data_IF_306476437784
#
_entry.id   IF_306476437784
#
_cell.length_a   1.000
_cell.length_b   1.000
_cell.length_c   1.000
_cell.angle_alpha   90.00
_cell.angle_beta   90.00
_cell.angle_gamma   90.00
#
_symmetry.space_group_name_H-M   'P 1'
#
loop_
_entity.id
_entity.type
_entity.pdbx_description
1 polymer ?
#
# COMPACT_ATOMS: atom_id res chain seq x y z
N UNK A 1 -22.43 -3.01 -50.18
CA UNK A 1 -23.42 -3.42 -49.96
C UNK A 1 -22.84 -4.73 -49.34
N UNK A 2 -21.69 -4.95 -48.00
CA UNK A 2 -20.95 -5.92 -47.52
C UNK A 2 -21.98 -6.50 -46.52
N UNK A 3 -21.71 -7.76 -46.15
CA UNK A 3 -22.73 -7.88 -44.81
C UNK A 3 -22.29 -8.08 -43.80
N UNK A 4 -21.59 -8.08 -42.40
CA UNK A 4 -21.87 -7.93 -41.41
C UNK A 4 -21.41 -9.44 -40.89
N UNK A 5 -20.30 -9.66 -40.60
CA UNK A 5 -19.81 -11.07 -39.78
C UNK A 5 -19.90 -10.77 -38.38
N UNK A 6 -21.35 -11.56 -37.60
CA UNK A 6 -21.46 -11.65 -36.19
C UNK A 6 -20.36 -12.78 -35.38
N UNK A 7 -19.49 -11.77 -35.10
CA UNK A 7 -18.50 -12.56 -33.83
C UNK A 7 -18.83 -12.35 -32.91
N UNK A 8 -18.97 -14.12 -32.61
CA UNK A 8 -19.39 -14.77 -31.13
C UNK A 8 -18.81 -14.43 -29.64
N UNK A 9 -17.77 -14.20 -30.19
CA UNK A 9 -16.51 -13.86 -29.00
C UNK A 9 -16.86 -12.91 -28.14
N UNK A 10 -17.81 -12.11 -28.12
CA UNK A 10 -18.85 -11.22 -27.19
C UNK A 10 -19.04 -11.07 -25.94
N UNK A 11 -18.00 -12.31 -25.09
CA UNK A 11 -18.25 -13.03 -23.76
C UNK A 11 -17.53 -11.74 -22.48
N UNK A 12 -17.43 -10.37 -22.87
CA UNK A 12 -17.27 -9.37 -21.89
C UNK A 12 -18.22 -9.36 -21.07
N UNK A 13 -17.99 -10.12 -19.44
CA UNK A 13 -18.66 -9.79 -18.36
C UNK A 13 -19.27 -8.49 -18.26
N UNK A 14 -20.47 -8.21 -18.97
CA UNK A 14 -21.08 -6.52 -18.50
C UNK A 14 -20.75 -6.79 -16.98
N UNK A 15 -20.61 -5.60 -16.67
CA UNK A 15 -20.24 -5.49 -15.32
C UNK A 15 -20.91 -4.72 -15.10
N UNK A 16 -22.04 -5.08 -13.95
CA UNK A 16 -23.49 -4.45 -13.89
C UNK A 16 -23.17 -3.00 -13.45
N UNK A 17 -23.40 -2.17 -13.81
CA UNK A 17 -22.84 -0.75 -14.04
C UNK A 17 -24.10 -0.11 -13.42
N UNK A 18 -24.46 -0.04 -12.12
CA UNK A 18 -25.30 0.56 -11.46
C UNK A 18 -24.84 2.09 -11.62
N UNK A 19 -25.47 2.75 -12.19
CA UNK A 19 -25.39 4.46 -11.59
C UNK A 19 -25.05 4.58 -10.59
N UNK A 20 -23.79 4.62 -9.49
CA UNK A 20 -23.56 5.25 -8.27
C UNK A 20 -23.03 6.41 -8.11
N UNK A 21 -23.95 7.61 -8.12
CA UNK A 21 -23.72 9.35 -8.32
C UNK A 21 -22.72 9.39 -7.40
N UNK A 22 -21.78 8.66 -6.45
CA UNK A 22 -21.32 9.05 -5.74
C UNK A 22 -19.68 8.81 -6.11
N UNK A 23 -19.64 8.72 -7.67
CA UNK A 23 -18.05 8.17 -7.86
C UNK A 23 -17.58 10.23 -8.41
N UNK A 24 -18.33 10.83 -8.49
CA UNK A 24 -17.58 12.11 -9.42
C UNK A 24 -15.86 12.82 -8.88
N UNK A 25 -15.95 12.92 -7.52
CA UNK A 25 -14.20 13.38 -7.01
C UNK A 25 -13.38 12.73 -7.66
N UNK A 26 -13.21 11.16 -7.53
CA UNK A 26 -12.56 10.24 -8.11
C UNK A 26 -12.14 10.06 -9.73
N UNK A 27 -13.60 9.98 -10.09
CA UNK A 27 -13.33 9.96 -11.63
C UNK A 27 -13.06 11.60 -12.20
N UNK A 28 -14.15 11.97 -12.13
CA UNK A 28 -13.64 13.37 -12.65
C UNK A 28 -12.64 14.27 -12.33
N UNK A 29 -12.26 14.26 -11.06
CA UNK A 29 -11.07 15.47 -10.63
C UNK A 29 -9.89 14.13 -10.16
N UNK A 30 -10.00 12.95 -9.71
CA UNK A 30 -8.62 12.14 -9.65
C UNK A 30 -8.27 11.67 -11.08
N UNK A 31 -8.88 10.92 -11.75
CA UNK A 31 -9.04 10.02 -12.99
C UNK A 31 -8.53 10.99 -14.03
N UNK A 32 -9.66 12.23 -13.97
CA UNK A 32 -9.25 13.15 -15.27
C UNK A 32 -7.79 14.09 -14.96
N UNK A 33 -7.65 13.85 -14.17
CA UNK A 33 -6.14 14.78 -14.29
C UNK A 33 -5.21 13.15 -14.32
N UNK A 34 -5.47 11.99 -14.25
CA UNK A 34 -4.60 10.80 -14.67
C UNK A 34 -3.79 10.71 -13.29
N UNK A 35 -4.70 10.50 -12.18
CA UNK A 35 -4.15 10.16 -10.87
C UNK A 35 -5.16 9.48 -10.16
N UNK A 36 -5.29 9.56 -9.17
CA UNK A 36 -6.27 8.24 -8.29
C UNK A 36 -6.26 9.24 -6.20
N UNK A 37 -7.21 8.83 -5.84
CA UNK A 37 -7.42 9.39 -4.73
C UNK A 37 -7.39 7.61 -3.44
N UNK A 38 -6.67 8.06 -2.39
CA UNK A 38 -6.12 6.67 -1.33
C UNK A 38 -7.23 7.90 -0.30
N UNK A 39 -7.63 6.91 0.45
CA UNK A 39 -8.64 7.34 2.11
C UNK A 39 -7.81 7.15 3.16
N UNK A 40 -7.66 7.93 3.83
CA UNK A 40 -7.48 7.56 5.53
C UNK A 40 -9.02 6.91 5.93
N UNK A 41 -9.38 5.92 6.33
CA UNK A 41 -10.23 5.47 6.87
C UNK A 41 -10.37 3.79 7.56
N UNK A 42 -11.03 4.08 9.01
CA UNK A 42 -10.80 2.82 9.51
C UNK A 42 -12.15 1.92 9.66
N UNK A 43 -12.93 2.70 9.92
CA UNK A 43 -14.48 2.01 10.06
C UNK A 43 -15.22 1.31 8.65
N UNK A 44 -16.27 0.50 9.29
CA UNK A 44 -16.53 -0.23 7.83
C UNK A 44 -17.77 0.66 7.18
N UNK A 45 -18.36 1.27 7.82
CA UNK A 45 -19.14 2.64 6.97
C UNK A 45 -18.17 3.20 6.32
N UNK A 46 -17.22 3.81 6.92
CA UNK A 46 -16.60 4.90 6.15
C UNK A 46 -15.58 4.33 4.96
N UNK A 47 -15.19 2.60 5.06
CA UNK A 47 -14.63 2.43 3.98
C UNK A 47 -15.98 1.50 2.90
N UNK A 48 -17.12 1.63 3.08
CA UNK A 48 -18.37 1.47 2.14
C UNK A 48 -17.97 2.66 1.16
N UNK A 49 -18.38 3.87 2.24
CA UNK A 49 -18.36 5.16 0.85
C UNK A 49 -16.99 5.18 0.59
N UNK A 50 -15.89 5.51 0.83
CA UNK A 50 -14.24 5.16 0.10
C UNK A 50 -14.46 4.61 -1.38
N UNK A 51 -15.60 2.89 -1.06
CA UNK A 51 -15.14 1.79 -1.90
C UNK A 51 -15.95 2.43 -2.86
N UNK A 52 -17.20 2.68 -2.99
CA UNK A 52 -18.61 3.31 -3.26
C UNK A 52 -18.23 4.50 -4.18
N UNK A 53 -17.08 5.27 -4.05
CA UNK A 53 -16.80 6.82 -4.58
C UNK A 53 -15.09 6.11 -5.29
N UNK A 54 -14.96 5.51 -5.34
CA UNK A 54 -14.39 5.53 -6.17
C UNK A 54 -12.62 4.70 -6.16
N UNK A 55 -12.48 5.16 -4.48
CA UNK A 55 -11.17 5.05 -3.88
C UNK A 55 -10.09 3.88 -4.75
N UNK A 56 -8.60 4.14 -5.03
CA UNK A 56 -7.67 3.01 -5.12
C UNK A 56 -6.76 2.12 -3.79
N UNK A 57 -6.97 3.28 -2.82
CA UNK A 57 -6.53 2.55 -1.72
C UNK A 57 -6.86 3.17 -0.57
N UNK A 58 -7.10 2.25 0.53
CA UNK A 58 -7.72 2.53 1.77
C UNK A 58 -6.52 2.59 2.84
N UNK A 59 -5.86 3.97 3.53
CA UNK A 59 -5.17 3.92 4.24
C UNK A 59 -5.79 3.31 5.95
N UNK A 60 -4.62 2.55 6.68
CA UNK A 60 -4.70 2.16 7.69
C UNK A 60 -5.91 0.56 7.83
N UNK A 61 -7.16 0.83 7.74
CA UNK A 61 -8.01 -0.29 7.69
C UNK A 61 -8.70 -0.56 8.73
N UNK A 62 -7.72 -0.64 9.64
CA UNK A 62 -8.06 -1.61 11.11
C UNK A 62 -8.81 -2.31 11.65
N UNK A 63 -10.17 -1.56 11.11
CA UNK A 63 -11.55 -1.67 11.49
C UNK A 63 -12.57 -2.29 10.25
N UNK A 64 -11.76 -3.40 9.18
CA UNK A 64 -12.40 -3.73 8.31
C UNK A 64 -12.78 -4.68 8.28
N UNK A 65 -14.58 -5.42 7.90
CA UNK A 65 -14.88 -6.70 7.96
C UNK A 65 -14.84 -7.59 6.55
N UNK A 66 -15.33 -8.82 6.57
CA UNK A 66 -15.87 -9.43 5.58
C UNK A 66 -16.24 -8.82 4.06
N UNK A 67 -17.31 -8.04 4.96
CA UNK A 67 -17.90 -7.41 3.27
C UNK A 67 -17.00 -6.57 2.43
N UNK A 68 -16.34 -5.68 3.57
CA UNK A 68 -15.12 -4.92 3.36
C UNK A 68 -14.01 -5.31 2.58
N UNK A 69 -13.56 -6.21 3.37
CA UNK A 69 -12.37 -7.23 2.28
C UNK A 69 -12.60 -7.43 1.20
N UNK A 70 -13.91 -8.19 0.98
CA UNK A 70 -15.00 -8.60 -0.39
C UNK A 70 -14.70 -7.86 -1.00
N UNK A 71 -15.65 -6.86 -1.19
CA UNK A 71 -15.54 -5.21 -2.07
C UNK A 71 -14.59 -4.67 -1.91
N UNK A 72 -12.88 -4.39 -1.44
CA UNK A 72 -11.78 -4.20 -1.79
C UNK A 72 -11.10 -5.05 -3.22
N UNK A 73 -12.05 -6.44 -2.78
CA UNK A 73 -11.07 -7.39 -3.84
C UNK A 73 -11.97 -6.88 -5.08
N UNK A 74 -13.01 -7.42 -5.24
CA UNK A 74 -13.95 -6.86 -6.17
C UNK A 74 -13.97 -5.30 -7.39
N UNK A 75 -12.96 -4.69 -6.35
CA UNK A 75 -12.86 -3.46 -6.62
C UNK A 75 -11.44 -3.51 -7.56
N UNK A 76 -10.67 -4.31 -7.04
CA UNK A 76 -8.87 -3.88 -7.44
C UNK A 76 -8.30 -3.16 -6.62
N UNK A 77 -9.01 -2.34 -5.65
CA UNK A 77 -8.22 -1.74 -4.14
C UNK A 77 -7.01 -2.26 -3.45
N UNK A 78 -6.64 -1.18 -3.31
CA UNK A 78 -4.96 -1.73 -2.30
C UNK A 78 -5.58 -1.17 -0.74
N UNK A 79 -4.62 -2.04 0.38
CA UNK A 79 -4.57 -1.82 1.55
C UNK A 79 -3.51 -1.06 1.38
N UNK A 80 -3.24 -0.09 2.40
CA UNK A 80 -1.96 0.32 3.02
C UNK A 80 -2.15 0.30 4.53
N UNK A 81 -1.72 -0.71 5.23
CA UNK A 81 -1.58 -0.76 6.59
C UNK A 81 -0.38 0.16 7.47
N UNK A 82 -0.80 0.12 8.53
CA UNK A 82 0.62 1.09 9.33
C UNK A 82 0.44 0.64 10.95
N UNK A 83 1.43 0.00 11.16
CA UNK A 83 1.57 -1.30 12.23
C UNK A 83 2.03 0.31 13.60
N UNK A 84 3.32 0.56 12.93
CA UNK A 84 3.81 1.38 14.15
C UNK A 84 3.64 2.26 14.73
N UNK A 85 2.89 2.87 14.16
CA UNK A 85 2.28 4.20 14.87
C UNK A 85 0.92 4.04 15.78
N UNK A 86 0.88 2.49 15.84
CA UNK A 86 0.05 2.38 17.56
C UNK A 86 0.77 1.68 18.43
N UNK A 87 1.77 0.80 18.21
CA UNK A 87 2.78 0.18 19.03
C UNK A 87 4.21 1.36 19.78
N UNK A 88 4.08 2.12 18.75
CA UNK A 88 5.45 2.78 19.29
C UNK A 88 4.88 4.30 19.18
N UNK A 89 3.87 4.50 19.70
CA UNK A 89 3.67 6.17 20.73
C UNK A 89 4.75 6.40 21.51
N UNK A 90 5.57 7.68 21.14
CA UNK A 90 6.44 7.90 22.18
C UNK A 90 5.77 8.43 23.40
N UNK A 91 6.50 8.30 24.42
CA UNK A 91 5.72 8.61 25.94
C UNK A 91 5.41 10.16 25.74
N UNK A 92 6.08 10.96 25.08
CA UNK A 92 5.74 12.23 24.62
C UNK A 92 4.59 12.39 23.58
N UNK A 93 3.86 11.48 23.02
CA UNK A 93 3.00 11.63 22.11
C UNK A 93 1.55 11.05 22.72
N UNK A 94 1.51 10.99 24.35
CA UNK A 94 0.42 10.62 24.97
C UNK A 94 -1.08 10.25 24.12
N UNK A 95 -1.66 9.73 23.44
CA UNK A 95 -2.97 9.90 22.68
C UNK A 95 -4.09 10.65 23.18
N UNK A 96 -4.18 12.00 22.63
CA UNK A 96 -5.30 12.99 23.51
C UNK A 96 -6.35 12.12 23.53
N UNK A 97 -6.42 10.92 22.82
CA UNK A 97 -7.89 9.83 22.88
C UNK A 97 -7.11 8.23 22.85
N UNK A 98 -6.68 8.01 24.37
CA UNK A 98 -6.34 6.46 23.95
C UNK A 98 -6.54 5.87 24.25
N UNK A 99 -8.22 5.76 24.28
CA UNK A 99 -8.61 4.68 24.14
C UNK A 99 -9.60 4.01 22.60
N UNK A 100 -9.72 5.00 21.67
CA UNK A 100 -9.42 5.16 20.55
C UNK A 100 -8.14 4.36 19.67
N UNK A 101 -7.09 4.82 20.04
CA UNK A 101 -5.73 4.13 19.79
C UNK A 101 -5.80 2.68 19.81
N UNK A 102 -6.35 2.21 21.17
CA UNK A 102 -6.50 1.02 21.96
C UNK A 102 -7.49 -0.04 20.96
N UNK A 103 -8.59 0.91 20.14
CA UNK A 103 -9.56 0.04 19.15
C UNK A 103 -8.79 -0.40 17.91
N UNK A 104 -8.42 1.41 17.53
CA UNK A 104 -7.95 0.05 16.16
C UNK A 104 -6.36 -0.45 16.56
N UNK A 105 -5.76 -0.67 17.34
CA UNK A 105 -4.38 -1.47 17.45
C UNK A 105 -5.29 -3.50 17.56
N UNK A 106 -6.31 -2.97 18.30
CA UNK A 106 -6.90 -4.08 18.81
C UNK A 106 -7.40 -5.42 17.16
N UNK A 107 -7.70 -4.23 15.98
CA UNK A 107 -8.55 -4.65 15.02
C UNK A 107 -7.10 -5.16 14.00
N UNK A 108 -5.70 -4.70 14.40
CA UNK A 108 -4.86 -5.12 13.33
C UNK A 108 -4.59 -6.56 12.76
N UNK A 109 -4.87 -7.36 14.09
CA UNK A 109 -5.32 -9.07 13.84
C UNK A 109 -6.01 -9.58 12.72
N UNK A 110 -7.10 -8.57 12.90
CA UNK A 110 -8.44 -8.98 12.38
C UNK A 110 -8.29 -8.36 10.41
N UNK A 111 -7.68 -7.79 10.51
CA UNK A 111 -7.81 -7.11 9.27
C UNK A 111 -6.22 -7.88 8.37
N UNK A 112 -4.98 -7.46 8.76
CA UNK A 112 -4.11 -8.42 8.76
C UNK A 112 -4.64 -10.19 8.02
N UNK A 113 -5.56 -10.69 9.16
CA UNK A 113 -6.36 -12.59 8.66
C UNK A 113 -6.72 -11.58 6.93
N UNK A 114 -8.26 -10.83 7.38
CA UNK A 114 -8.73 -10.54 6.29
C UNK A 114 -8.27 -10.51 5.04
N UNK A 115 -6.94 -9.74 4.96
CA UNK A 115 -6.10 -9.38 3.96
C UNK A 115 -5.43 -10.46 3.27
N UNK A 116 -5.39 -11.74 3.90
CA UNK A 116 -4.58 -12.45 3.93
C UNK A 116 -5.62 -13.55 3.02
N UNK A 117 -6.58 -13.96 3.51
CA UNK A 117 -7.83 -14.87 3.28
C UNK A 117 -8.71 -14.23 1.87
N UNK A 118 -8.99 -12.82 1.84
CA UNK A 118 -9.93 -12.92 0.80
C UNK A 118 -9.10 -12.14 -0.49
N UNK A 119 -7.36 -12.37 0.48
CA UNK A 119 -6.32 -11.35 -1.16
C UNK A 119 -6.29 -10.22 -1.65
N UNK A 120 -6.64 -9.52 -0.42
CA UNK A 120 -6.57 -8.09 -0.59
C UNK A 120 -5.33 -8.06 -1.11
N UNK A 121 -5.00 -6.88 -2.47
CA UNK A 121 -3.55 -6.37 -2.69
C UNK A 121 -3.13 -5.59 -1.64
N UNK A 122 -1.34 -5.26 -1.12
CA UNK A 122 -1.18 -4.80 -0.63
C UNK A 122 -0.11 -3.93 -0.50
N UNK A 123 0.16 -2.70 -0.13
CA UNK A 123 1.58 -1.99 0.54
C UNK A 123 2.28 -2.26 1.43
N UNK A 124 2.71 -1.41 1.47
CA UNK A 124 4.13 -0.75 3.05
C UNK A 124 3.60 0.65 2.58
N UNK A 125 3.57 1.10 4.34
CA UNK A 125 3.51 2.37 4.79
C UNK A 125 3.69 2.59 6.10
N UNK A 126 4.29 3.47 6.52
CA UNK A 126 4.13 3.63 8.12
C UNK A 126 3.71 4.58 8.72
N UNK A 127 3.60 5.76 8.46
CA UNK A 127 2.54 7.17 9.20
C UNK A 127 3.14 7.56 10.15
N UNK A 128 4.98 7.58 10.19
CA UNK A 128 5.59 8.19 10.87
C UNK A 128 5.40 9.86 10.57
N UNK A 129 4.97 10.48 11.44
CA UNK A 129 4.85 12.07 10.75
C UNK A 129 5.20 13.17 12.07
N UNK A 130 5.37 12.26 12.92
CA UNK A 130 5.09 13.30 14.28
C UNK A 130 6.50 14.40 14.35
N UNK A 131 7.81 13.57 14.37
CA UNK A 131 9.16 14.84 14.17
C UNK A 131 10.47 13.84 13.45
N UNK A 132 11.65 14.36 13.34
CA UNK A 132 12.66 13.89 12.21
C UNK A 132 12.96 12.42 13.52
N UNK A 133 13.22 12.35 14.89
CA UNK A 133 13.77 11.12 15.34
C UNK A 133 12.87 10.15 15.46
N UNK A 134 11.45 10.51 15.31
CA UNK A 134 10.41 9.55 15.35
C UNK A 134 10.91 9.09 13.71
N UNK A 135 10.92 9.78 12.68
CA UNK A 135 11.39 9.14 11.45
C UNK A 135 12.12 8.51 10.90
N UNK A 136 13.55 8.42 12.20
CA UNK A 136 14.57 7.53 12.41
C UNK A 136 13.96 5.85 12.76
N UNK A 137 12.80 5.42 13.10
CA UNK A 137 12.08 4.52 13.30
C UNK A 137 11.60 4.07 12.50
N UNK A 138 11.13 4.68 11.10
CA UNK A 138 9.95 4.21 10.13
C UNK A 138 10.81 2.93 9.64
N UNK A 139 11.66 2.56 9.81
CA UNK A 139 12.00 0.86 9.25
C UNK A 139 11.63 0.09 10.26
N UNK A 140 11.19 0.11 11.96
CA UNK A 140 10.92 -0.55 12.87
C UNK A 140 9.34 -1.19 12.39
N UNK A 141 8.60 -0.57 11.48
CA UNK A 141 7.47 -0.97 10.74
C UNK A 141 7.45 -2.16 10.08
N UNK A 142 9.02 -2.71 9.56
CA UNK A 142 9.50 -4.08 9.41
C UNK A 142 8.69 -5.11 9.92
N UNK A 143 9.80 -4.90 11.13
CA UNK A 143 9.44 -6.20 12.22
C UNK A 143 8.27 -5.60 12.51
N UNK A 144 7.51 -4.62 12.98
CA UNK A 144 5.88 -4.68 13.69
C UNK A 144 5.41 -5.27 12.55
N UNK A 145 5.20 -5.85 11.29
CA UNK A 145 4.03 -6.54 10.72
C UNK A 145 4.58 -8.02 10.29
N UNK A 146 5.40 -8.55 11.46
CA UNK A 146 6.24 -10.00 11.60
C UNK A 146 5.47 -10.86 11.95
N UNK A 147 4.46 -10.60 12.76
CA UNK A 147 3.16 -11.06 13.52
C UNK A 147 2.37 -11.87 12.32
N UNK A 148 2.18 -10.98 11.09
CA UNK A 148 1.26 -11.43 10.56
C UNK A 148 1.69 -11.72 8.79
N UNK A 149 3.10 -10.98 8.48
CA UNK A 149 3.37 -11.49 7.10
C UNK A 149 4.64 -11.39 7.49
N UNK A 150 4.90 -12.00 6.13
CA UNK A 150 6.27 -13.00 6.48
C UNK A 150 7.52 -12.22 5.18
N UNK A 151 8.98 -12.21 6.35
CA UNK A 151 9.84 -11.31 5.65
C UNK A 151 9.74 -10.70 3.78
N UNK A 152 9.44 -12.12 2.79
CA UNK A 152 9.27 -12.00 1.76
C UNK A 152 8.19 -11.46 1.38
N UNK A 153 6.90 -10.97 1.71
CA UNK A 153 5.81 -10.33 1.87
C UNK A 153 5.71 -9.40 1.70
N UNK A 154 6.63 -9.06 3.05
CA UNK A 154 6.75 -7.48 3.42
C UNK A 154 7.65 -6.68 2.35
N UNK A 155 8.77 -7.40 2.05
CA UNK A 155 9.73 -7.05 0.96
C UNK A 155 8.73 -6.68 -0.55
N UNK A 156 7.96 -7.64 -1.11
CA UNK A 156 7.25 -7.56 -2.43
C UNK A 156 6.01 -6.29 -2.18
N UNK A 157 5.49 -6.60 -0.55
CA UNK A 157 4.69 -5.03 -0.91
C UNK A 157 5.23 -3.47 -0.70
N UNK A 158 6.80 -3.34 0.05
CA UNK A 158 7.39 -2.37 0.06
C UNK A 158 8.64 -2.14 -1.26
N UNK A 159 8.47 -2.75 -2.11
CA UNK A 159 8.74 -2.69 -3.64
C UNK A 159 8.23 -2.87 -4.84
N UNK A 160 7.78 -4.28 -5.28
CA UNK A 160 6.92 -4.15 -6.46
C UNK A 160 5.73 -3.58 -6.05
N UNK A 161 4.59 -4.05 -5.17
CA UNK A 161 3.62 -3.31 -5.30
C UNK A 161 3.31 -2.35 -4.50
N UNK A 162 3.92 -1.48 -4.12
CA UNK A 162 4.08 0.39 -3.89
C UNK A 162 4.91 0.78 -5.04
N UNK A 163 4.97 0.02 -5.86
CA UNK A 163 6.24 0.59 -7.46
C UNK A 163 4.39 0.27 -8.46
N UNK A 164 3.77 -0.47 -8.13
CA UNK A 164 2.73 -0.89 -9.03
C UNK A 164 1.71 0.48 -8.37
N UNK A 165 1.21 1.21 -7.13
CA UNK A 165 0.46 1.77 -6.69
C UNK A 165 1.15 3.67 -7.07
N UNK A 166 2.02 3.51 -7.10
CA UNK A 166 2.24 4.86 -7.40
C UNK A 166 2.27 5.27 -9.55
N UNK A 167 2.31 3.68 -9.83
CA UNK A 167 2.09 3.69 -11.42
C UNK A 167 0.75 4.02 -12.05
N UNK A 168 -0.32 4.01 -10.67
CA UNK A 168 -1.62 4.55 -10.59
C UNK A 168 -2.04 5.95 -11.00
N UNK A 169 -0.58 6.26 -10.72
CA UNK A 169 -0.82 8.49 -10.80
C UNK A 169 -0.55 8.37 -13.01
N UNK A 170 0.08 7.25 -13.62
CA UNK A 170 -0.37 7.33 -15.00
C UNK A 170 1.06 8.54 -14.85
N UNK A 171 0.61 9.87 -16.05
CA UNK A 171 1.84 10.67 -16.52
C UNK A 171 1.73 11.39 -15.15
N UNK A 172 1.44 11.45 -14.07
CA UNK A 172 1.35 12.31 -13.10
C UNK A 172 2.70 11.37 -12.22
N UNK A 173 2.84 10.13 -12.59
CA UNK A 173 3.86 9.10 -12.04
C UNK A 173 5.25 10.44 -11.85
N UNK A 174 5.92 10.67 -11.14
CA UNK A 174 7.23 11.19 -10.82
C UNK A 174 8.07 10.13 -11.32
N UNK A 175 8.03 9.07 -11.19
CA UNK A 175 8.90 7.74 -11.69
C UNK A 175 8.15 6.83 -12.80
N UNK A 176 7.69 7.50 -13.97
CA UNK A 176 7.37 7.36 -15.17
C UNK A 176 8.46 5.41 -15.25
N UNK A 177 7.60 4.72 -15.80
CA UNK A 177 8.30 3.22 -16.30
C UNK A 177 8.08 2.13 -14.34
N UNK A 178 8.73 1.15 -14.89
CA UNK A 178 9.08 0.14 -13.71
C UNK A 178 9.73 0.23 -12.71
N UNK A 179 9.34 0.79 -11.66
CA UNK A 179 9.81 0.68 -10.21
C UNK A 179 9.44 -0.23 -9.18
N UNK A 180 10.67 -0.76 -8.29
CA UNK A 180 10.50 -1.53 -7.24
C UNK A 180 10.75 -2.91 -7.84
N UNK A 181 10.75 -3.27 -8.86
CA UNK A 181 11.81 -4.86 -9.10
C UNK A 181 13.16 -4.35 -10.44
N UNK A 182 13.98 -5.58 -10.02
CA UNK A 182 15.06 -5.21 -10.77
C UNK A 182 14.36 -6.34 -11.90
N UNK A 183 14.56 -5.38 -12.98
CA UNK A 183 14.14 -6.17 -14.19
C UNK A 183 14.58 -5.07 -15.16
N UNK A 184 14.81 -5.21 -16.90
CA UNK A 184 15.25 -4.80 -17.67
C UNK A 184 14.18 -3.21 -18.23
N UNK A 185 14.62 -2.58 -17.81
CA UNK A 185 13.84 -1.03 -18.10
C UNK A 185 13.25 -0.79 -17.07
N UNK A 186 13.13 -1.38 -15.95
CA UNK A 186 13.41 -0.62 -14.53
C UNK A 186 14.11 0.68 -14.46
N UNK A 187 13.32 1.37 -13.67
CA UNK A 187 14.76 2.62 -12.79
C UNK A 187 15.62 1.80 -12.37
N UNK A 188 16.62 2.26 -12.16
CA UNK A 188 18.12 1.88 -11.59
C UNK A 188 18.12 2.33 -10.06
N UNK A 189 16.87 1.75 -9.36
CA UNK A 189 16.71 2.04 -7.78
C UNK A 189 17.42 0.96 -7.11
N UNK A 190 18.64 0.88 -6.78
CA UNK A 190 18.99 -0.38 -6.14
C UNK A 190 20.03 0.03 -4.42
N UNK A 191 19.37 -1.24 -3.72
CA UNK A 191 19.91 -1.11 -2.48
C UNK A 191 20.99 -2.71 -2.62
N UNK A 192 22.31 -2.51 -1.73
CA UNK A 192 22.61 -3.73 -1.41
C UNK A 192 22.55 -3.68 0.05
N UNK A 193 22.53 -4.74 0.62
CA UNK A 193 22.15 -5.24 1.82
C UNK A 193 23.33 -5.77 2.26
N UNK A 194 24.04 -6.16 4.09
CA UNK A 194 24.72 -6.36 4.62
C UNK A 194 23.85 -7.98 5.11
N UNK A 195 23.45 -9.28 4.58
CA UNK A 195 23.03 -10.27 5.17
C UNK A 195 21.76 -9.97 4.40
N UNK A 196 20.71 -11.25 4.59
CA UNK A 196 19.48 -12.05 3.87
C UNK A 196 18.24 -11.28 4.37
N UNK A 197 17.95 -10.42 3.73
CA UNK A 197 16.34 -9.64 4.17
C UNK A 197 15.46 -10.66 3.81
N UNK A 198 15.27 -11.51 2.77
CA UNK A 198 14.31 -12.56 2.20
C UNK A 198 14.24 -13.31 3.97
N UNK A 199 14.76 -13.68 4.65
CA UNK A 199 15.44 -14.52 5.72
C UNK A 199 15.21 -14.05 7.21
N UNK A 200 15.50 -13.15 6.84
CA UNK A 200 15.50 -12.02 8.36
C UNK A 200 15.45 -10.87 7.93
N UNK A 201 14.52 -10.23 8.38
CA UNK A 201 13.56 -9.11 7.83
C UNK A 201 14.37 -7.53 9.26
N UNK A 202 14.49 -7.92 10.14
CA UNK A 202 14.38 -7.48 11.30
C UNK A 202 16.40 -6.48 10.79
N UNK A 203 17.00 -7.49 10.21
CA UNK A 203 18.33 -6.37 9.80
C UNK A 203 18.01 -4.76 9.09
N UNK A 204 16.79 -4.87 8.73
CA UNK A 204 16.88 -3.89 8.04
C UNK A 204 16.31 -2.43 8.74
N UNK A 205 16.22 -3.03 10.31
CA UNK A 205 15.80 -2.27 11.33
C UNK A 205 17.09 -0.71 11.49
N UNK A 206 17.96 -1.58 11.74
CA UNK A 206 19.23 -1.03 11.84
C UNK A 206 19.73 -0.64 10.43
N UNK A 207 19.42 0.51 9.47
CA UNK A 207 19.69 0.56 7.74
C UNK A 207 20.82 1.35 8.21
N UNK A 208 21.59 1.43 8.80
CA UNK A 208 22.65 2.03 8.77
C UNK A 208 23.94 1.13 8.79
N UNK A 209 23.57 -0.08 9.58
CA UNK A 209 24.45 -1.03 9.37
C UNK A 209 23.72 -2.30 8.23
N UNK A 210 22.85 -2.05 8.18
CA UNK A 210 22.68 -3.21 7.21
C UNK A 210 22.49 -2.78 5.73
N UNK A 211 22.48 -1.45 5.48
CA UNK A 211 22.21 -1.06 3.82
C UNK A 211 24.05 -0.55 4.02
N UNK A 212 24.68 -1.43 2.73
CA UNK A 212 26.19 -0.91 1.97
C UNK A 212 26.31 0.01 0.97
N UNK A 213 25.07 0.16 0.47
CA UNK A 213 24.60 0.46 -1.14
C UNK A 213 23.28 1.43 -1.42
N UNK A 214 23.65 2.37 -1.72
CA UNK A 214 22.19 3.12 -2.71
C UNK A 214 22.91 3.67 -3.75
N UNK A 215 21.69 3.11 -4.61
CA UNK A 215 21.51 4.13 -5.96
C UNK A 215 20.55 4.38 -6.34
N UNK A 216 20.03 5.72 -6.33
CA UNK A 216 18.71 6.03 -7.12
C UNK A 216 18.49 6.51 -8.49
N UNK A 217 17.82 6.36 -8.98
CA UNK A 217 18.39 6.87 -10.65
C UNK A 217 19.51 6.51 -11.35
N UNK A 218 20.42 5.52 -11.09
CA UNK A 218 21.65 4.70 -11.50
C UNK A 218 22.84 6.35 -10.87
N UNK A 219 22.83 6.78 -9.91
CA UNK A 219 23.47 7.68 -9.43
C UNK A 219 23.97 7.11 -7.85
N UNK A 220 24.94 6.76 -7.56
CA UNK A 220 25.71 6.30 -6.13
C UNK A 220 24.71 7.67 -5.01
N UNK A 221 24.37 6.79 -4.23
CA UNK A 221 24.04 8.25 -3.07
C UNK A 221 24.91 7.67 -1.64
N UNK A 222 25.11 6.35 -1.56
CA UNK A 222 25.83 5.97 -0.50
C UNK A 222 26.44 4.38 -0.76
N UNK A 223 27.76 4.73 -0.52
CA UNK A 223 28.89 3.41 -0.55
C UNK A 223 29.61 3.43 0.39
N UNK A 224 29.46 2.27 1.76
CA UNK A 224 30.21 1.94 2.51
C UNK A 224 30.73 0.69 2.48
N UNK A 225 31.44 0.23 1.57
CA UNK A 225 32.42 -0.60 1.10
C UNK A 225 33.61 -1.07 1.73
#
# INVERSE_FOLDING_TARGET
MVPHLHDPRSGVLRRRRSDRKSDTFCRYGAEGFGTHVTAHVYTVGGNKQAIDAGVRSIEHGNLIDEEIAQMMVENGMWLSPQVLVYRAFSADLRPARPEKGRLVEAGLGDMFSLAKECGIKSVFGTDVVVNPRACADQNKEFAARLDWVTPAKILTRATANSGEVLQLSGYRSPYPGVVGRIVEGAHADLLLTNGNSVEDFTILEDYDAAIAFIMKAGVINRENM
#
